data_IF_094210962223
#
_entry.id   IF_094210962223
#
_cell.length_a   1.000
_cell.length_b   1.000
_cell.length_c   1.000
_cell.angle_alpha   90.00
_cell.angle_beta   90.00
_cell.angle_gamma   90.00
#
_symmetry.space_group_name_H-M   'P 1'
#
loop_
_entity.id
_entity.type
_entity.pdbx_description
1 polymer ?
#
# COMPACT_ATOMS: atom_id res chain seq x y z
N UNK A 1 -7.82 -11.76 16.34
CA UNK A 1 -7.61 -11.02 16.22
C UNK A 1 -6.31 -10.37 16.63
N UNK A 2 -6.25 -9.03 16.40
CA UNK A 2 -4.66 -8.25 16.29
C UNK A 2 -4.36 -8.33 17.70
N UNK A 3 -3.24 -8.21 18.07
CA UNK A 3 -2.52 -8.18 19.11
C UNK A 3 -1.48 -7.15 18.95
N UNK A 4 -0.74 -6.22 20.11
CA UNK A 4 0.66 -5.02 20.02
C UNK A 4 1.67 -5.62 19.71
N UNK A 5 2.06 -7.12 19.80
CA UNK A 5 2.96 -7.48 19.09
C UNK A 5 3.01 -7.75 17.37
N UNK A 6 1.74 -7.90 16.76
CA UNK A 6 1.83 -7.80 15.32
C UNK A 6 1.72 -6.24 14.09
N UNK A 7 2.22 -5.68 15.76
CA UNK A 7 2.85 -4.21 15.07
C UNK A 7 4.25 -3.82 14.76
N UNK A 8 4.97 -5.25 15.41
CA UNK A 8 6.44 -5.69 15.26
C UNK A 8 7.01 -6.57 14.54
N UNK A 9 8.22 -6.65 13.40
CA UNK A 9 8.53 -7.41 12.63
C UNK A 9 8.98 -9.07 13.42
N UNK A 10 7.90 -9.78 14.05
CA UNK A 10 8.43 -11.00 14.97
C UNK A 10 7.52 -12.26 14.47
N UNK A 11 6.10 -12.12 13.55
CA UNK A 11 6.09 -13.22 13.46
C UNK A 11 6.57 -14.05 12.65
N UNK A 12 6.33 -15.65 13.06
CA UNK A 12 7.56 -16.52 12.65
C UNK A 12 7.12 -17.96 12.83
N UNK A 13 7.89 -18.79 13.58
CA UNK A 13 7.74 -19.77 13.60
C UNK A 13 7.71 -20.59 15.77
N UNK A 14 7.42 -21.92 15.79
CA UNK A 14 8.02 -22.27 17.25
C UNK A 14 9.69 -22.03 17.55
N UNK A 15 10.66 -21.36 16.36
CA UNK A 15 12.16 -21.30 16.75
C UNK A 15 12.60 -19.62 17.08
N UNK A 16 13.91 -19.45 17.34
CA UNK A 16 14.35 -17.58 17.96
C UNK A 16 13.71 -17.19 16.82
N UNK A 17 13.60 -15.85 17.27
CA UNK A 17 13.29 -14.70 16.53
C UNK A 17 13.67 -13.94 15.23
N UNK A 18 14.68 -15.07 15.07
CA UNK A 18 15.40 -15.06 13.57
C UNK A 18 14.95 -15.16 12.72
N UNK A 19 14.63 -16.86 12.90
CA UNK A 19 14.07 -17.90 11.57
C UNK A 19 12.74 -17.87 11.51
N UNK A 20 12.18 -17.66 10.53
CA UNK A 20 10.97 -16.90 10.12
C UNK A 20 10.36 -18.67 9.10
N UNK A 21 9.91 -19.85 10.13
CA UNK A 21 9.64 -21.03 8.67
C UNK A 21 10.74 -21.19 7.76
N UNK A 22 10.24 -22.11 6.74
CA UNK A 22 10.78 -22.83 5.89
C UNK A 22 10.72 -21.74 4.27
N UNK A 23 9.76 -21.18 3.86
CA UNK A 23 9.85 -20.43 2.69
C UNK A 23 10.72 -19.25 2.75
N UNK A 24 11.39 -19.54 1.72
CA UNK A 24 12.59 -17.88 1.03
C UNK A 24 11.66 -16.88 1.21
N UNK A 25 10.38 -16.61 1.22
CA UNK A 25 9.25 -15.59 0.90
C UNK A 25 8.81 -14.61 1.95
N UNK A 26 9.00 -15.30 2.71
CA UNK A 26 8.68 -14.63 4.37
C UNK A 26 8.95 -13.43 4.36
N UNK A 27 8.41 -12.49 4.72
CA UNK A 27 8.43 -11.12 4.87
C UNK A 27 7.17 -10.50 6.30
N UNK A 28 7.87 -9.19 6.39
CA UNK A 28 7.46 -8.41 7.28
C UNK A 28 7.85 -6.91 6.55
N UNK A 29 6.36 -6.36 6.65
CA UNK A 29 6.68 -5.14 5.71
C UNK A 29 5.81 -3.99 6.21
N UNK A 30 6.32 -2.73 6.75
CA UNK A 30 5.81 -1.72 7.05
C UNK A 30 5.07 -0.98 5.39
N UNK A 31 4.11 -0.01 5.74
CA UNK A 31 4.03 0.79 4.22
C UNK A 31 2.92 2.09 5.31
N UNK A 32 3.20 2.96 4.11
CA UNK A 32 2.65 4.48 5.00
C UNK A 32 2.29 5.06 3.50
N UNK A 33 1.18 5.96 3.60
CA UNK A 33 0.93 7.04 2.89
C UNK A 33 0.47 8.18 3.64
N UNK A 34 1.07 9.42 3.45
CA UNK A 34 0.27 11.06 3.79
C UNK A 34 -0.13 11.71 2.60
N UNK A 35 -1.26 12.43 3.02
CA UNK A 35 -1.21 13.57 1.67
C UNK A 35 -2.20 14.62 2.50
N UNK A 36 -2.49 15.83 2.57
CA UNK A 36 -3.07 16.99 2.46
C UNK A 36 -4.21 16.29 2.36
N UNK A 37 -5.54 17.25 3.15
CA UNK A 37 -6.87 16.90 2.43
C UNK A 37 -7.14 17.22 0.74
N UNK A 38 -6.45 18.57 0.36
CA UNK A 38 -6.78 19.13 -0.50
C UNK A 38 -6.12 18.24 -1.85
N UNK A 39 -5.12 17.08 -1.46
CA UNK A 39 -4.37 16.34 -2.06
C UNK A 39 -3.08 17.35 -3.15
N UNK A 40 -2.84 18.04 -2.22
CA UNK A 40 -1.81 18.84 -2.71
C UNK A 40 0.02 18.37 -2.81
N UNK A 41 0.17 17.78 -1.45
CA UNK A 41 1.25 16.74 -1.18
C UNK A 41 1.11 15.27 -0.98
N UNK A 42 1.77 14.41 -1.57
CA UNK A 42 1.68 13.07 -1.40
C UNK A 42 3.04 12.71 -0.92
N UNK A 43 2.74 11.50 0.23
CA UNK A 43 4.60 11.01 0.43
C UNK A 43 3.76 9.45 0.77
N UNK A 44 4.69 8.47 0.78
CA UNK A 44 4.54 7.35 1.19
C UNK A 44 6.21 7.08 1.57
N UNK A 45 6.17 5.51 2.61
CA UNK A 45 7.06 5.28 3.38
C UNK A 45 6.77 3.67 3.21
N UNK A 46 8.26 2.89 3.30
CA UNK A 46 7.95 1.43 3.14
C UNK A 46 9.63 1.01 3.76
N UNK A 47 8.93 -0.12 5.04
CA UNK A 47 10.39 -0.35 5.33
C UNK A 47 10.41 -2.37 5.19
N UNK A 48 10.73 -3.01 4.58
CA UNK A 48 10.57 -4.51 4.54
C UNK A 48 11.59 -5.26 5.39
N UNK A 49 11.54 -6.24 5.99
CA UNK A 49 12.08 -7.53 6.70
C UNK A 49 11.63 -8.42 6.39
N UNK A 50 12.99 -8.86 5.61
CA UNK A 50 13.88 -10.34 5.05
C UNK A 50 14.36 -11.58 5.65
N UNK A 51 13.87 -12.25 6.51
CA UNK A 51 14.64 -12.80 7.05
C UNK A 51 15.62 -14.01 5.82
N UNK A 52 15.02 -14.58 5.52
CA UNK A 52 15.41 -16.06 4.81
C UNK A 52 16.52 -14.72 3.44
N UNK A 53 16.52 -13.72 2.97
CA UNK A 53 17.21 -13.39 2.24
C UNK A 53 18.24 -12.65 3.36
N UNK A 54 18.08 -12.20 4.51
CA UNK A 54 19.65 -11.86 5.49
C UNK A 54 19.22 -9.68 4.84
N UNK A 55 18.29 -9.26 4.55
CA UNK A 55 18.16 -8.77 4.04
C UNK A 55 17.04 -7.52 4.71
N UNK A 56 17.14 -6.16 4.76
CA UNK A 56 16.14 -4.77 5.14
C UNK A 56 16.25 -3.99 4.35
N UNK A 57 15.29 -3.88 3.64
CA UNK A 57 14.85 -2.67 2.42
C UNK A 57 14.07 -1.38 3.51
N UNK A 58 14.21 -0.27 2.84
CA UNK A 58 12.86 0.78 2.50
C UNK A 58 12.95 1.76 1.81
N UNK A 59 12.22 3.03 1.80
CA UNK A 59 12.11 4.07 0.75
C UNK A 59 11.07 4.95 1.67
N UNK A 60 11.44 5.92 0.90
CA UNK A 60 10.68 7.18 1.34
C UNK A 60 10.85 7.91 -0.19
N UNK A 61 9.25 8.14 0.10
CA UNK A 61 9.06 8.61 -1.30
C UNK A 61 8.16 10.29 -1.81
N UNK A 62 8.03 11.17 -1.68
CA UNK A 62 7.42 12.55 -1.72
C UNK A 62 7.10 13.14 -3.20
N UNK A 63 5.99 13.88 -3.59
CA UNK A 63 5.82 13.90 -4.52
C UNK A 63 5.90 15.92 -4.23
N UNK A 64 6.31 16.70 -4.54
CA UNK A 64 6.41 18.25 -4.72
C UNK A 64 6.47 18.83 -5.82
N UNK A 65 5.88 19.50 -6.14
CA UNK A 65 5.87 20.42 -7.32
C UNK A 65 5.74 19.73 -8.63
N UNK A 66 4.90 18.65 -8.88
CA UNK A 66 5.04 17.81 -9.72
C UNK A 66 5.92 16.85 -9.91
N UNK A 67 7.09 16.45 -9.27
CA UNK A 67 7.89 15.85 -9.31
C UNK A 67 7.79 14.85 -8.11
N UNK A 68 8.21 13.32 -8.59
CA UNK A 68 8.40 12.43 -7.61
C UNK A 68 9.93 12.56 -7.13
N UNK A 69 9.88 12.37 -6.13
CA UNK A 69 12.11 12.21 -5.81
C UNK A 69 11.23 10.78 -4.95
N UNK A 70 12.58 9.99 -4.94
CA UNK A 70 12.46 8.69 -4.18
C UNK A 70 14.01 8.73 -3.70
N UNK A 71 13.85 8.32 -2.31
CA UNK A 71 15.02 7.44 -1.98
C UNK A 71 14.91 6.06 -1.70
N UNK A 72 16.13 5.55 -2.21
CA UNK A 72 15.61 3.99 -1.38
C UNK A 72 16.96 3.77 -0.63
N UNK A 73 16.75 2.68 0.43
CA UNK A 73 18.11 1.78 1.60
C UNK A 73 17.95 0.86 1.39
N UNK A 74 19.01 0.27 1.52
CA UNK A 74 19.12 -1.40 2.23
C UNK A 74 20.10 -1.90 3.08
N UNK A 75 20.02 -3.19 3.80
CA UNK A 75 21.26 -3.53 4.36
C UNK A 75 21.14 -4.68 4.55
N UNK A 76 22.37 -5.18 4.87
CA UNK A 76 21.77 -6.44 5.79
C UNK A 76 21.26 -6.88 6.95
N UNK A 77 20.44 -7.75 7.15
CA UNK A 77 19.28 -7.89 8.35
C UNK A 77 20.40 -8.25 9.42
N UNK A 78 21.22 -9.45 9.36
CA UNK A 78 22.02 -9.76 10.05
C UNK A 78 21.68 -10.62 11.35
N UNK A 79 20.07 -11.30 10.52
CA UNK A 79 19.39 -11.46 11.96
C UNK A 79 18.85 -10.66 12.54
N UNK A 80 19.02 -9.51 13.31
CA UNK A 80 18.53 -8.88 14.00
C UNK A 80 17.22 -7.96 13.54
N UNK A 81 16.05 -8.22 13.44
CA UNK A 81 15.00 -8.06 13.40
C UNK A 81 13.96 -6.70 13.90
N UNK A 82 14.42 -6.29 14.92
CA UNK A 82 14.10 -5.09 15.97
C UNK A 82 14.28 -4.16 15.32
N UNK A 83 15.76 -4.18 15.45
CA UNK A 83 16.28 -2.51 14.88
C UNK A 83 15.75 -2.46 13.34
N UNK A 84 14.83 -1.50 13.32
CA UNK A 84 14.04 -1.15 12.03
C UNK A 84 14.83 0.16 11.51
N UNK A 85 16.06 0.53 11.88
CA UNK A 85 17.23 1.51 11.11
C UNK A 85 17.40 0.71 10.03
N UNK A 86 17.92 1.51 8.77
CA UNK A 86 17.99 1.21 7.85
C UNK A 86 19.23 2.36 6.79
N UNK A 87 20.03 2.46 6.79
CA UNK A 87 21.00 3.50 6.68
C UNK A 87 20.21 4.85 7.44
N UNK A 88 19.68 5.92 6.76
CA UNK A 88 18.94 7.07 6.90
C UNK A 88 17.53 6.78 7.36
N UNK A 89 16.92 6.07 6.75
CA UNK A 89 15.35 5.72 7.19
C UNK A 89 15.16 5.14 8.47
N UNK A 90 14.16 5.18 9.43
CA UNK A 90 14.08 4.28 10.48
C UNK A 90 12.22 4.35 10.59
N UNK A 91 11.93 3.27 11.05
CA UNK A 91 10.21 3.46 12.04
C UNK A 91 10.44 3.02 13.30
N UNK A 92 9.79 3.36 13.77
CA UNK A 92 9.37 3.49 15.14
C UNK A 92 8.05 2.99 15.83
N UNK A 93 7.87 2.20 16.39
CA UNK A 93 6.57 2.11 17.26
C UNK A 93 6.38 2.40 18.47
N UNK A 94 5.58 3.83 18.22
CA UNK A 94 5.53 4.73 19.70
C UNK A 94 4.76 4.15 20.31
N UNK A 95 3.59 3.59 20.01
CA UNK A 95 2.30 3.09 20.87
C UNK A 95 1.69 1.88 19.54
N UNK A 96 1.59 0.47 19.86
CA UNK A 96 1.53 -0.18 19.15
C UNK A 96 -0.08 -0.04 18.83
N UNK A 97 -0.09 -0.55 17.39
CA UNK A 97 -1.46 -0.16 16.93
C UNK A 97 -2.21 0.78 16.91
N UNK A 98 -1.54 2.41 17.63
CA UNK A 98 -1.84 3.39 17.54
C UNK A 98 -1.18 4.58 17.20
N UNK A 99 0.56 4.85 17.33
CA UNK A 99 1.37 5.81 16.92
C UNK A 99 2.56 5.04 16.21
N UNK A 100 3.31 5.39 15.29
CA UNK A 100 4.55 5.10 14.73
C UNK A 100 5.12 6.55 14.06
N UNK A 101 6.30 6.51 14.06
CA UNK A 101 7.36 7.60 13.53
C UNK A 101 8.03 7.05 12.55
N UNK A 102 8.23 7.45 11.23
CA UNK A 102 8.97 7.56 10.24
C UNK A 102 10.19 8.76 10.68
N UNK A 103 11.11 8.15 10.30
CA UNK A 103 12.35 9.33 10.00
C UNK A 103 12.99 9.27 9.08
N UNK A 104 13.44 10.17 8.12
CA UNK A 104 14.43 10.08 7.30
C UNK A 104 15.95 11.20 7.85
N UNK A 105 16.90 10.62 8.02
CA UNK A 105 17.88 11.25 8.53
C UNK A 105 18.75 12.12 7.14
N UNK A 106 19.63 12.86 7.70
CA UNK A 106 20.58 13.65 6.41
C UNK A 106 21.18 13.02 5.71
N UNK A 107 21.37 12.91 4.35
CA UNK A 107 21.83 11.88 3.33
C UNK A 107 22.01 12.78 2.17
N UNK A 108 23.16 12.27 1.25
CA UNK A 108 23.80 13.46 0.29
C UNK A 108 22.43 13.70 -0.77
N UNK A 109 21.33 13.20 -0.96
CA UNK A 109 20.19 13.60 -1.85
C UNK A 109 19.56 14.52 -1.11
N UNK A 110 19.83 15.10 0.08
CA UNK A 110 18.75 16.18 0.56
C UNK A 110 17.43 15.98 0.50
N UNK A 111 16.72 14.41 1.17
CA UNK A 111 15.57 14.31 1.52
C UNK A 111 15.54 14.19 3.19
N UNK A 112 14.92 14.58 3.68
CA UNK A 112 15.04 14.62 5.22
C UNK A 112 13.60 14.43 5.65
N UNK A 113 13.25 13.88 6.58
CA UNK A 113 11.69 14.15 7.18
C UNK A 113 11.91 13.41 8.62
N UNK A 114 10.71 13.74 9.75
CA UNK A 114 10.59 13.50 10.81
C UNK A 114 8.96 13.62 10.54
N UNK A 115 8.45 12.46 11.09
CA UNK A 115 6.73 12.18 10.88
C UNK A 115 6.24 11.38 11.81
N UNK A 116 5.33 12.17 12.57
CA UNK A 116 4.44 10.93 13.26
C UNK A 116 3.20 10.68 12.82
N UNK A 117 2.87 9.53 12.60
CA UNK A 117 1.30 8.77 12.69
C UNK A 117 0.77 8.72 13.58
N UNK A 118 -0.60 8.83 13.39
CA UNK A 118 -1.57 8.75 14.25
C UNK A 118 -2.68 7.82 14.19
N UNK A 119 -3.03 6.79 14.23
CA UNK A 119 -4.24 6.31 14.42
C UNK A 119 -5.55 6.72 14.89
N UNK A 120 -6.72 7.65 13.54
CA UNK A 120 -7.77 7.85 13.75
C UNK A 120 -8.99 6.90 13.93
N UNK A 121 -9.05 5.68 13.92
CA UNK A 121 -9.86 4.76 13.80
C UNK A 121 -8.83 3.24 14.43
N UNK A 122 -9.25 2.24 14.84
CA UNK A 122 -8.81 0.89 15.50
C UNK A 122 -7.60 0.66 13.69
N UNK A 123 -6.69 -0.39 14.03
CA UNK A 123 -5.88 -0.91 13.15
C UNK A 123 -7.03 -2.31 13.00
N UNK A 124 -7.25 -2.43 11.79
CA UNK A 124 -8.25 -3.33 11.29
C UNK A 124 -7.53 -4.49 10.91
N UNK A 125 -7.51 -6.05 10.74
CA UNK A 125 -7.23 -6.97 10.53
C UNK A 125 -7.49 -7.14 8.90
N UNK A 126 -7.30 -7.07 7.65
CA UNK A 126 -7.62 -7.34 6.79
C UNK A 126 -8.24 -9.11 6.70
N UNK A 127 -8.95 -9.47 5.78
CA UNK A 127 -9.06 -11.23 5.55
C UNK A 127 -7.90 -11.70 4.96
N UNK A 128 -7.53 -13.00 5.60
CA UNK A 128 -6.10 -13.62 4.64
C UNK A 128 -6.01 -13.74 3.03
N UNK A 129 -5.07 -13.28 2.44
CA UNK A 129 -4.72 -13.47 1.63
C UNK A 129 -4.33 -14.87 0.99
N UNK A 130 -5.15 -15.97 0.59
CA UNK A 130 -4.72 -17.13 0.08
C UNK A 130 -4.74 -17.13 -1.06
N UNK A 131 -3.62 -17.32 -1.84
CA UNK A 131 -4.03 -17.60 -3.16
C UNK A 131 -2.28 -18.90 -3.50
N UNK A 132 -2.57 -19.92 -4.57
CA UNK A 132 -1.92 -20.87 -4.81
C UNK A 132 -1.58 -20.88 -6.27
N UNK A 133 -0.52 -21.42 -7.25
CA UNK A 133 -0.02 -21.68 -8.42
C UNK A 133 0.02 -22.90 -8.37
N UNK A 134 -0.83 -23.83 -8.95
CA UNK A 134 -1.09 -25.05 -8.61
C UNK A 134 -0.80 -25.83 -7.21
N UNK A 135 0.18 -26.57 -7.08
CA UNK A 135 0.53 -27.13 -5.79
C UNK A 135 1.20 -25.92 -4.96
N UNK A 136 1.82 -25.27 -5.68
CA UNK A 136 3.09 -23.84 -4.51
C UNK A 136 2.03 -22.91 -4.28
N UNK A 137 2.76 -22.39 -3.46
CA UNK A 137 1.78 -21.29 -2.70
C UNK A 137 2.63 -19.98 -3.22
N UNK A 138 1.53 -18.88 -3.77
CA UNK A 138 1.99 -17.79 -4.41
C UNK A 138 1.98 -16.62 -3.50
N UNK A 139 0.79 -16.64 -2.38
CA UNK A 139 0.62 -15.51 -1.77
C UNK A 139 -0.38 -16.67 -0.15
N UNK A 140 0.35 -16.46 0.86
CA UNK A 140 -0.17 -16.46 1.95
C UNK A 140 0.22 -15.51 3.42
N UNK A 141 -0.75 -14.16 3.30
CA UNK A 141 -0.25 -13.01 4.48
C UNK A 141 -1.19 -12.77 5.04
N UNK A 142 -1.40 -12.19 5.96
CA UNK A 142 -2.07 -11.35 6.65
C UNK A 142 -1.77 -10.20 7.00
N UNK A 143 -2.73 -8.65 6.89
CA UNK A 143 -2.24 -7.25 6.91
C UNK A 143 -3.15 -6.62 7.22
N UNK A 144 -2.97 -5.88 8.29
CA UNK A 144 -3.74 -4.96 8.95
C UNK A 144 -3.34 -3.67 8.06
N UNK A 145 -4.89 -2.56 8.37
CA UNK A 145 -4.83 -1.27 7.81
C UNK A 145 -5.76 -0.59 8.85
N UNK A 146 -4.66 0.84 8.80
CA UNK A 146 -4.99 1.81 9.34
C UNK A 146 -5.27 3.31 9.14
N UNK A 147 -6.56 4.05 8.98
CA UNK A 147 -6.55 5.12 8.60
C UNK A 147 -5.57 5.99 10.26
N UNK A 148 -5.46 7.64 9.44
CA UNK A 148 -4.89 7.92 10.65
C UNK A 148 -4.24 9.82 10.36
N UNK A 149 -4.26 10.44 11.05
CA UNK A 149 -3.53 11.71 10.80
C UNK A 149 -1.47 11.96 10.99
N UNK A 150 -1.17 12.63 9.96
CA UNK A 150 0.07 12.88 10.41
C UNK A 150 0.33 14.37 10.81
N UNK A 151 1.46 14.81 11.64
CA UNK A 151 2.38 15.45 12.10
C UNK A 151 3.33 15.42 12.00
N UNK A 152 4.82 16.30 11.66
CA UNK A 152 6.25 16.72 11.87
C UNK A 152 6.31 18.29 10.58
N UNK A 153 7.42 16.65 9.97
CA UNK A 153 8.06 17.90 8.96
C UNK A 153 8.89 16.72 7.60
N UNK A 154 8.66 17.63 6.62
CA UNK A 154 9.22 17.11 5.57
C UNK A 154 10.30 17.84 4.91
N UNK A 155 11.91 17.67 4.29
CA UNK A 155 12.67 18.75 3.98
C UNK A 155 12.79 18.13 1.92
N UNK A 156 13.09 18.69 1.16
CA UNK A 156 13.24 18.30 -0.07
C UNK A 156 14.22 19.20 -0.53
N UNK A 157 15.91 18.72 -0.82
CA UNK A 157 16.71 19.98 -1.41
C UNK A 157 16.38 21.06 -0.64
N UNK A 158 16.23 21.53 0.64
CA UNK A 158 16.15 22.44 1.30
C UNK A 158 15.28 23.25 1.42
N UNK A 159 14.14 22.86 0.49
CA UNK A 159 12.30 23.18 0.34
C UNK A 159 11.83 22.79 1.56
N UNK A 160 11.06 23.09 2.77
CA UNK A 160 10.39 22.29 4.23
C UNK A 160 9.01 22.38 4.07
N UNK A 161 8.25 21.30 4.05
CA UNK A 161 7.25 21.01 4.31
C UNK A 161 6.58 21.01 5.57
N UNK A 162 5.86 22.31 6.24
CA UNK A 162 5.37 21.61 7.49
C UNK A 162 4.38 20.52 6.92
N UNK A 163 4.06 19.39 8.52
CA UNK A 163 3.15 18.50 8.15
C UNK A 163 1.92 18.66 9.52
N UNK A 164 0.89 18.70 9.37
CA UNK A 164 0.08 19.28 10.48
C UNK A 164 -0.86 18.06 10.42
N UNK A 165 -1.60 17.66 11.36
CA UNK A 165 -2.47 16.57 11.60
C UNK A 165 -3.96 17.48 11.62
N UNK A 166 -4.17 18.71 11.68
CA UNK A 166 -5.51 19.31 11.14
C UNK A 166 -5.36 19.00 9.35
N UNK A 167 -4.87 18.76 8.64
CA UNK A 167 -4.49 18.85 7.18
C UNK A 167 -3.99 17.40 6.22
N UNK A 168 -3.13 16.84 7.25
CA UNK A 168 -2.91 15.84 6.52
C UNK A 168 -2.85 14.69 7.10
N UNK A 169 -3.84 13.82 6.68
CA UNK A 169 -4.21 12.38 6.88
C UNK A 169 -3.61 11.52 6.21
N UNK A 170 -3.57 9.90 6.45
CA UNK A 170 -3.17 8.88 5.29
C UNK A 170 -3.79 7.93 6.00
N UNK A 171 -3.20 6.45 5.45
CA UNK A 171 -3.43 4.92 5.50
C UNK A 171 -1.51 4.86 6.14
N UNK A 172 -1.93 3.66 6.91
CA UNK A 172 -0.42 2.59 7.26
C UNK A 172 -1.13 1.60 6.80
N UNK A 173 -0.52 0.54 6.29
CA UNK A 173 -0.54 -0.80 6.11
C UNK A 173 0.75 -2.01 6.87
N UNK A 174 0.24 -2.42 7.73
CA UNK A 174 1.37 -3.67 7.89
C UNK A 174 1.16 -5.22 7.55
N UNK A 175 2.18 -6.19 6.76
CA UNK A 175 2.04 -7.14 6.06
C UNK A 175 2.67 -8.34 6.88
N UNK A 176 2.21 -9.45 6.68
CA UNK A 176 3.27 -10.50 7.36
C UNK A 176 2.79 -11.52 6.52
N UNK A 177 4.09 -12.61 6.50
CA UNK A 177 3.41 -13.83 5.41
C UNK A 177 4.38 -13.99 4.07
N UNK A 178 4.04 -15.23 3.37
CA UNK A 178 4.62 -15.16 1.86
C UNK A 178 4.29 -14.52 1.12
N UNK A 179 4.91 -13.87 -0.22
CA UNK A 179 4.68 -13.88 -1.59
C UNK A 179 6.04 -13.39 -1.93
N UNK A 180 5.67 -13.64 -3.16
CA UNK A 180 6.92 -12.95 -4.28
C UNK A 180 7.88 -11.80 -3.92
N UNK A 181 8.97 -12.18 -3.46
CA UNK A 181 10.16 -11.18 -3.16
C UNK A 181 11.52 -11.59 -3.69
N UNK A 182 12.50 -10.85 -3.64
CA UNK A 182 13.61 -10.71 -4.34
C UNK A 182 13.83 -11.60 -5.57
N UNK A 183 15.25 -12.34 -5.68
CA UNK A 183 15.40 -12.47 -7.46
C UNK A 183 14.02 -13.90 -7.52
N UNK A 184 13.94 -14.14 -8.55
CA UNK A 184 12.39 -14.91 -9.04
C UNK A 184 13.32 -16.76 -8.87
N UNK A 185 12.94 -17.67 -8.87
CA UNK A 185 13.15 -19.12 -8.84
C UNK A 185 13.84 -18.98 -10.14
N UNK A 186 15.05 -19.76 -10.36
CA UNK A 186 15.59 -20.17 -11.34
C UNK A 186 15.03 -21.01 -12.15
N UNK A 187 13.98 -22.13 -11.27
CA UNK A 187 13.45 -22.92 -11.68
C UNK A 187 12.06 -22.36 -12.13
N UNK A 188 11.90 -22.73 -13.91
CA UNK A 188 10.40 -21.90 -14.42
C UNK A 188 9.49 -23.15 -14.24
N UNK A 189 8.35 -22.61 -13.89
CA UNK A 189 6.52 -23.04 -13.15
C UNK A 189 6.57 -24.05 -14.86
N UNK A 190 6.57 -25.20 -14.72
CA UNK A 190 5.63 -26.05 -15.35
C UNK A 190 4.25 -26.78 -15.16
N UNK A 191 2.86 -26.25 -15.89
CA UNK A 191 3.11 -25.65 -17.51
C UNK A 191 3.74 -23.96 -16.92
N UNK A 192 3.76 -23.63 -17.81
CA UNK A 192 3.62 -21.78 -17.67
C UNK A 192 2.62 -21.17 -17.64
N UNK A 193 2.56 -20.61 -16.23
CA UNK A 193 1.29 -20.04 -16.00
C UNK A 193 1.44 -18.32 -16.28
N UNK A 194 0.71 -17.77 -17.41
CA UNK A 194 0.10 -16.14 -17.23
C UNK A 194 0.15 -15.36 -15.67
N UNK A 195 0.92 -14.04 -15.87
CA UNK A 195 0.59 -13.65 -14.37
C UNK A 195 -1.04 -12.63 -14.68
N UNK A 196 -1.70 -13.35 -14.04
CA UNK A 196 -2.74 -12.58 -13.62
C UNK A 196 -3.13 -11.74 -12.23
N UNK A 197 -3.15 -10.45 -12.17
CA UNK A 197 -3.76 -9.73 -10.76
C UNK A 197 -4.23 -8.81 -10.47
N UNK A 198 -5.29 -8.50 -10.64
CA UNK A 198 -6.29 -7.77 -10.64
C UNK A 198 -6.42 -7.40 -9.06
N UNK A 199 -6.13 -5.90 -8.72
CA UNK A 199 -5.73 -5.43 -7.48
C UNK A 199 -6.42 -4.17 -7.19
N UNK A 200 -7.46 -3.78 -6.91
CA UNK A 200 -8.13 -2.64 -6.03
C UNK A 200 -7.93 -2.51 -4.37
N UNK A 201 -7.32 -1.70 -4.14
CA UNK A 201 -7.77 -0.72 -2.38
C UNK A 201 -7.95 0.72 -2.19
N UNK A 202 -8.84 1.33 -1.35
CA UNK A 202 -9.21 2.18 -1.39
C UNK A 202 -9.60 2.32 0.30
N UNK A 203 -8.74 2.60 0.97
CA UNK A 203 -9.00 3.68 2.39
C UNK A 203 -9.25 4.76 2.10
N UNK A 204 -10.29 5.19 2.68
CA UNK A 204 -10.44 6.34 2.68
C UNK A 204 -11.09 7.18 4.05
N UNK A 205 -10.70 8.71 3.50
CA UNK A 205 -10.72 9.21 5.18
C UNK A 205 -11.43 9.84 4.94
N UNK A 206 -13.14 10.18 5.86
CA UNK A 206 -13.94 11.09 5.65
C UNK A 206 -13.74 11.83 7.27
N UNK A 207 -14.79 12.72 8.06
CA UNK A 207 -14.65 13.41 8.84
C UNK A 207 -15.04 13.03 10.14
N UNK A 208 -16.34 11.58 9.85
CA UNK A 208 -17.02 11.07 10.60
C UNK A 208 -16.64 9.43 11.03
N UNK A 209 -15.85 9.10 9.66
CA UNK A 209 -15.65 7.67 9.38
C UNK A 209 -14.42 7.44 8.66
N UNK A 210 -13.63 6.46 8.66
CA UNK A 210 -12.59 5.73 7.65
C UNK A 210 -14.01 4.48 6.63
N UNK A 211 -13.30 4.17 6.01
CA UNK A 211 -13.66 3.57 4.26
C UNK A 211 -12.82 2.74 4.02
N UNK A 212 -12.58 1.12 4.45
CA UNK A 212 -11.24 0.29 3.96
C UNK A 212 -12.16 -0.63 2.68
N UNK A 213 -11.85 -0.66 1.27
CA UNK A 213 -12.22 -1.50 0.01
C UNK A 213 -10.73 -2.06 -0.59
N UNK A 214 -10.70 -3.80 -0.39
CA UNK A 214 -10.35 -3.93 -1.68
C UNK A 214 -10.72 -5.86 -2.11
N UNK A 215 -10.33 -5.38 -3.58
CA UNK A 215 -10.57 -6.59 -3.93
C UNK A 215 -9.30 -7.19 -4.81
N UNK A 216 -9.17 -8.55 -5.19
CA UNK A 216 -8.47 -9.36 -6.22
C UNK A 216 -9.03 -10.08 -6.77
N UNK A 217 -9.46 -10.42 -8.09
CA UNK A 217 -10.33 -10.98 -9.01
C UNK A 217 -9.57 -11.56 -9.42
N UNK A 218 -9.83 -13.00 -10.32
CA UNK A 218 -9.29 -13.73 -11.19
C UNK A 218 -10.09 -12.99 -12.65
N UNK A 219 -9.90 -14.33 -13.62
CA UNK A 219 -9.74 -13.58 -15.09
C UNK A 219 -11.22 -13.50 -15.30
N UNK A 220 -11.97 -14.01 -14.51
CA UNK A 220 -13.68 -13.62 -14.51
C UNK A 220 -14.32 -12.83 -14.10
N UNK A 221 -13.59 -12.17 -13.07
CA UNK A 221 -14.52 -11.22 -12.50
C UNK A 221 -14.74 -11.71 -10.86
N UNK A 222 -14.33 -13.29 -10.75
CA UNK A 222 -14.61 -13.74 -9.06
C UNK A 222 -13.39 -13.81 -8.25
N UNK A 223 -13.86 -12.35 -6.95
CA UNK A 223 -13.22 -12.21 -6.40
C UNK A 223 -12.90 -13.27 -5.23
N UNK A 224 -11.11 -13.48 -5.22
CA UNK A 224 -10.69 -14.76 -4.24
C UNK A 224 -10.03 -14.08 -2.93
N UNK A 225 -10.49 -12.49 -2.71
CA UNK A 225 -10.21 -11.54 -1.67
C UNK A 225 -11.23 -10.54 -1.83
N UNK A 226 -11.73 -10.29 -1.12
CA UNK A 226 -12.71 -8.97 -1.12
C UNK A 226 -13.26 -8.72 0.49
N UNK A 227 -13.03 -7.17 0.35
CA UNK A 227 -13.66 -6.84 1.75
C UNK A 227 -13.99 -5.03 1.62
N UNK A 228 -14.97 -4.95 2.72
CA UNK A 228 -15.51 -3.67 3.15
C UNK A 228 -16.12 -3.58 3.60
N UNK A 229 -15.30 -2.45 4.53
CA UNK A 229 -15.41 -1.95 6.27
C UNK A 229 -15.77 -0.18 6.12
N UNK A 230 -16.98 -0.06 6.76
CA UNK A 230 -16.59 1.43 7.47
C UNK A 230 -16.64 1.41 9.17
N UNK A 231 -15.85 2.32 9.16
CA UNK A 231 -15.50 1.84 11.01
C UNK A 231 -15.58 3.78 11.30
N UNK A 232 -16.54 4.05 12.00
CA UNK A 232 -16.58 5.36 12.85
C UNK A 232 -15.12 6.01 13.28
N UNK A 233 -14.70 7.05 13.58
CA UNK A 233 -13.29 7.39 14.52
C UNK A 233 -13.54 7.05 15.83
N UNK A 234 -11.91 7.03 16.64
CA UNK A 234 -11.92 6.55 18.15
C UNK A 234 -11.49 4.99 17.89
N UNK A 235 -10.25 5.13 18.80
CA UNK A 235 -9.40 4.02 19.21
C UNK A 235 -10.54 2.33 19.27
N UNK A 236 -11.47 2.98 20.39
CA UNK A 236 -11.94 1.61 20.41
C UNK A 236 -13.28 1.57 19.26
N UNK A 237 -13.37 2.55 18.51
CA UNK A 237 -14.51 2.19 17.64
C UNK A 237 -15.04 0.53 16.71
N UNK A 238 -16.00 0.34 16.70
CA UNK A 238 -16.32 -0.87 16.02
C UNK A 238 -16.78 -0.84 14.41
N UNK A 239 -15.79 -1.71 13.88
CA UNK A 239 -15.97 -1.45 12.50
C UNK A 239 -17.08 -2.40 11.84
N UNK A 240 -18.04 -2.05 10.96
CA UNK A 240 -18.87 -2.77 10.33
C UNK A 240 -18.51 -3.23 9.15
N UNK A 241 -18.50 -4.71 8.89
CA UNK A 241 -17.75 -5.36 7.87
C UNK A 241 -19.55 -5.70 7.25
N UNK A 242 -19.15 -5.19 5.54
CA UNK A 242 -20.22 -5.01 4.72
C UNK A 242 -20.36 -6.41 4.27
N UNK A 243 -22.13 -6.95 4.06
CA UNK A 243 -22.33 -8.20 3.55
C UNK A 243 -22.24 -8.43 1.92
N UNK A 244 -22.66 -7.38 1.40
CA UNK A 244 -22.07 -7.67 -0.16
C UNK A 244 -20.97 -6.26 -0.34
N UNK A 245 -20.40 -6.56 -1.84
CA UNK A 245 -19.81 -5.02 -2.09
C UNK A 245 -19.55 -5.41 -3.48
N UNK A 246 -19.36 -4.35 -4.25
CA UNK A 246 -19.53 -4.35 -5.54
C UNK A 246 -18.48 -3.25 -5.55
N UNK A 247 -18.51 -2.88 -7.47
CA UNK A 247 -17.68 -1.99 -7.29
C UNK A 247 -17.85 -1.79 -9.10
N UNK A 248 -17.74 -0.42 -9.75
CA UNK A 248 -17.46 -0.12 -11.21
C UNK A 248 -16.43 0.85 -11.35
N UNK A 249 -15.94 0.31 -12.31
CA UNK A 249 -14.70 1.84 -13.20
C UNK A 249 -15.04 2.04 -14.46
N UNK A 250 -14.59 3.21 -14.53
CA UNK A 250 -14.28 3.92 -15.81
C UNK A 250 -12.79 3.49 -16.34
N UNK A 251 -12.83 3.46 -16.81
CA UNK A 251 -10.56 2.84 -17.16
C UNK A 251 -10.50 5.02 -18.22
N UNK A 252 -9.46 5.07 -18.21
CA UNK A 252 -8.70 6.05 -19.13
C UNK A 252 -8.12 5.24 -20.64
N UNK A 253 -8.92 5.59 -21.53
CA UNK A 253 -8.93 5.58 -22.55
C UNK A 253 -7.13 5.01 -23.54
N UNK A 254 -6.95 3.89 -23.61
CA UNK A 254 -5.43 3.76 -23.87
C UNK A 254 -4.53 3.51 -22.30
N UNK A 255 -5.58 3.25 -21.31
CA UNK A 255 -4.37 2.73 -20.28
C UNK A 255 -5.34 1.60 -19.22
N UNK A 256 -5.11 1.22 -18.04
CA UNK A 256 -5.70 0.42 -17.53
C UNK A 256 -5.69 1.05 -16.06
N UNK A 257 -5.77 2.17 -16.32
CA UNK A 257 -5.92 3.10 -14.71
C UNK A 257 -7.58 4.05 -14.67
N UNK A 258 -7.80 3.94 -13.80
CA UNK A 258 -9.02 4.04 -13.25
C UNK A 258 -9.44 5.80 -14.11
N UNK A 259 -10.41 6.06 -14.55
CA UNK A 259 -10.92 7.71 -14.77
C UNK A 259 -11.69 8.13 -13.50
N UNK A 260 -12.60 7.24 -13.22
CA UNK A 260 -13.34 7.15 -12.18
C UNK A 260 -13.84 5.66 -11.66
N UNK A 261 -13.93 5.42 -10.14
CA UNK A 261 -14.52 4.34 -9.79
C UNK A 261 -15.70 4.58 -8.37
N UNK A 262 -17.10 3.65 -8.80
CA UNK A 262 -17.84 3.82 -8.01
C UNK A 262 -17.53 2.29 -6.74
N UNK A 263 -17.88 2.23 -5.35
CA UNK A 263 -17.92 1.21 -4.61
C UNK A 263 -19.21 1.45 -4.28
N UNK A 264 -19.95 0.38 -4.07
CA UNK A 264 -20.73 -0.61 -2.97
C UNK A 264 -21.16 -0.85 -2.05
N UNK A 265 -21.69 -0.88 -0.49
CA UNK A 265 -21.33 -1.66 0.23
C UNK A 265 -23.18 -1.82 0.21
N UNK A 266 -23.42 -2.88 0.66
CA UNK A 266 -24.51 -3.25 1.64
C UNK A 266 -24.22 -3.74 2.51
N UNK A 267 -25.52 -3.35 3.50
CA UNK A 267 -24.83 -4.07 5.03
C UNK A 267 -26.10 -5.42 4.93
N UNK A 268 -26.25 -6.12 6.27
CA UNK A 268 -26.74 -7.42 6.24
C UNK A 268 -28.20 -7.28 5.93
N UNK A 269 -28.59 -5.90 6.45
CA UNK A 269 -30.02 -5.43 6.35
C UNK A 269 -30.57 -4.98 5.29
N UNK A 270 -29.54 -4.72 4.19
CA UNK A 270 -29.84 -4.49 2.63
C UNK A 270 -29.86 -2.87 2.50
N UNK A 271 -29.36 -2.21 3.99
CA UNK A 271 -28.87 -0.91 3.57
C UNK A 271 -27.45 -0.63 2.71
N UNK A 272 -27.99 0.56 1.62
CA UNK A 272 -26.71 0.61 0.26
C UNK A 272 -26.53 1.97 0.79
N UNK A 273 -25.12 1.63 0.40
CA UNK A 273 -23.97 3.15 0.66
C UNK A 273 -22.93 2.74 -0.59
N UNK A 274 -23.14 3.84 -1.08
CA UNK A 274 -22.23 4.18 -2.34
C UNK A 274 -20.77 5.38 -2.23
N UNK A 275 -20.23 5.29 -2.64
CA UNK A 275 -18.52 5.81 -2.64
C UNK A 275 -18.20 6.22 -4.34
N UNK A 276 -18.07 7.41 -4.29
CA UNK A 276 -17.87 8.06 -6.16
C UNK A 276 -15.65 7.91 -5.70
N UNK A 277 -15.22 7.83 -6.74
CA UNK A 277 -13.64 8.60 -6.36
C UNK A 277 -13.78 9.16 -7.87
N UNK A 278 -12.88 9.61 -7.51
CA UNK A 278 -12.72 10.79 -8.70
C UNK A 278 -11.01 11.07 -8.76
N UNK A 279 -10.52 10.37 -9.39
CA UNK A 279 -8.49 10.44 -9.46
C UNK A 279 -8.43 11.33 -9.69
N UNK A 280 -7.33 12.16 -8.94
CA UNK A 280 -6.54 13.32 -9.38
C UNK A 280 -5.33 13.27 -10.31
N UNK A 281 -4.52 13.02 -9.28
CA UNK A 281 -3.02 12.70 -10.00
C UNK A 281 -2.49 11.01 -9.75
N UNK A 282 -1.33 10.52 -10.00
CA UNK A 282 -1.06 9.16 -9.89
C UNK A 282 0.56 9.82 -8.50
N UNK A 283 0.51 9.13 -7.93
CA UNK A 283 1.74 8.59 -7.07
C UNK A 283 2.57 7.09 -7.45
N UNK A 284 3.25 6.87 -8.63
CA UNK A 284 3.85 5.54 -8.87
C UNK A 284 4.38 4.88 -8.01
N UNK A 285 3.89 3.90 -7.51
CA UNK A 285 4.52 2.78 -6.43
C UNK A 285 5.83 2.19 -7.05
N UNK A 286 6.51 2.34 -7.91
CA UNK A 286 7.73 2.23 -8.22
C UNK A 286 8.78 2.99 -7.36
N UNK A 287 8.26 4.20 -6.83
CA UNK A 287 9.14 5.12 -5.98
C UNK A 287 8.99 4.40 -4.59
N UNK A 288 8.49 3.13 -3.85
CA UNK A 288 8.85 2.58 -3.07
C UNK A 288 8.77 1.07 -2.93
N UNK A 289 9.57 0.80 -4.26
CA UNK A 289 10.10 -0.50 -4.55
C UNK A 289 9.31 -1.73 -5.49
N UNK A 290 8.07 -0.98 -6.03
CA UNK A 290 6.29 -1.91 -6.35
C UNK A 290 7.07 -2.07 -8.14
N UNK A 291 7.46 -2.79 -8.45
CA UNK A 291 7.64 -3.02 -9.75
C UNK A 291 8.66 -2.43 -10.57
N UNK A 292 9.74 -1.80 -9.52
CA UNK A 292 11.18 -1.40 -9.49
C UNK A 292 12.16 -2.45 -10.26
N UNK A 293 13.03 -1.38 -11.39
CA UNK A 293 13.79 -3.08 -11.94
C UNK A 293 14.55 -3.59 -11.00
N UNK A 294 15.74 -2.17 -10.21
CA UNK A 294 16.76 -2.60 -9.48
C UNK A 294 16.71 -2.82 -8.17
N UNK A 295 15.31 -1.69 -7.27
CA UNK A 295 15.11 -1.50 -5.57
C UNK A 295 13.75 -2.31 -5.50
N UNK A 296 13.95 -3.69 -5.91
CA UNK A 296 12.46 -4.31 -5.85
C UNK A 296 12.39 -4.67 -4.36
N UNK A 297 11.72 -4.94 -3.96
CA UNK A 297 11.28 -5.82 -2.15
C UNK A 297 12.33 -6.95 -2.54
N UNK A 298 12.96 -6.91 -1.76
CA UNK A 298 14.31 -7.65 -1.21
C UNK A 298 15.07 -7.91 -1.99
N UNK A 299 15.62 -6.72 -2.71
CA UNK A 299 17.01 -6.90 -3.42
C UNK A 299 17.89 -6.63 -3.25
N UNK A 300 19.11 -8.01 -3.25
CA UNK A 300 20.25 -7.82 -3.13
C UNK A 300 21.11 -6.42 -3.07
N UNK A 301 21.27 -5.66 -2.63
CA UNK A 301 21.97 -4.03 -3.03
C UNK A 301 23.59 -4.02 -2.34
N UNK A 302 24.16 -4.53 -1.22
CA UNK A 302 24.70 -4.51 -0.72
C UNK A 302 24.47 -4.31 0.46
N UNK A 303 25.38 -3.89 1.50
CA UNK A 303 25.19 -3.52 3.03
C UNK A 303 25.47 -2.01 2.85
N UNK A 304 24.41 -1.77 3.37
CA UNK A 304 24.43 0.06 3.54
C UNK A 304 24.23 0.86 2.20
N UNK A 305 23.64 0.69 1.35
CA UNK A 305 23.46 0.47 -0.04
C UNK A 305 22.25 1.83 0.17
N UNK A 306 22.61 2.52 -0.72
CA UNK A 306 21.84 3.70 -0.86
C UNK A 306 21.00 3.85 -2.28
N UNK A 307 20.09 4.80 -2.48
CA UNK A 307 19.83 5.04 -3.69
C UNK A 307 18.39 5.74 -4.00
N UNK A 308 18.83 6.49 -5.29
CA UNK A 308 17.60 7.83 -5.72
C UNK A 308 17.83 7.87 -6.88
N UNK A 309 16.32 8.40 -7.34
CA UNK A 309 15.36 8.89 -8.96
C UNK A 309 14.46 9.90 -8.43
N UNK A 310 14.55 10.54 -9.56
CA UNK A 310 13.10 11.41 -9.21
C UNK A 310 12.65 11.96 -10.93
N UNK A 311 11.48 11.39 -11.22
CA UNK A 311 11.03 12.15 -12.66
C UNK A 311 9.51 13.01 -12.12
N UNK A 312 9.53 13.83 -13.32
CA UNK A 312 8.23 14.95 -13.34
C UNK A 312 7.08 13.70 -13.46
N UNK A 313 5.75 13.95 -12.77
CA UNK A 313 4.61 12.72 -13.32
C UNK A 313 4.16 13.19 -14.60
N UNK A 314 4.39 14.70 -15.12
CA UNK A 314 4.26 15.11 -16.36
C UNK A 314 4.19 14.23 -17.60
N UNK A 315 6.05 14.06 -17.13
CA UNK A 315 6.71 12.81 -18.58
C UNK A 315 6.17 11.61 -18.34
N UNK A 316 5.43 10.87 -17.44
CA UNK A 316 5.03 9.63 -17.40
C UNK A 316 3.91 9.70 -18.83
N UNK A 317 4.19 8.73 -19.86
CA UNK A 317 3.42 9.22 -20.84
C UNK A 317 2.47 7.59 -21.06
N UNK A 318 3.34 6.68 -20.07
CA UNK A 318 2.15 5.37 -20.34
C UNK A 318 2.08 4.69 -19.37
N UNK A 319 0.92 3.64 -18.93
CA UNK A 319 1.03 2.91 -17.89
C UNK A 319 1.70 1.44 -17.46
N UNK A 320 2.64 1.10 -18.73
CA UNK A 320 2.97 -0.18 -18.70
C UNK A 320 3.98 0.03 -17.49
N UNK A 321 4.65 -1.33 -16.82
CA UNK A 321 5.76 -1.15 -16.06
C UNK A 321 6.70 -0.46 -16.79
N UNK A 322 7.54 0.41 -15.39
CA UNK A 322 7.13 0.37 -14.25
C UNK A 322 5.98 1.35 -13.50
N UNK A 323 5.60 1.54 -14.57
CA UNK A 323 4.06 2.80 -14.06
C UNK A 323 2.92 2.15 -14.47
N UNK A 324 2.68 0.72 -13.88
CA UNK A 324 1.73 0.13 -13.64
C UNK A 324 0.89 0.57 -12.72
N UNK A 325 1.30 -0.44 -11.55
CA UNK A 325 1.16 0.26 -10.01
C UNK A 325 1.57 1.33 -9.70
N UNK A 326 0.02 2.62 -9.43
CA UNK A 326 0.02 3.50 -9.29
C UNK A 326 -1.08 3.41 -7.80
N UNK A 327 -0.98 4.21 -7.07
CA UNK A 327 -2.25 4.85 -5.97
C UNK A 327 -2.15 6.07 -6.69
N UNK A 328 -3.59 6.17 -6.84
CA UNK A 328 -4.57 7.67 -7.83
C UNK A 328 -5.11 8.11 -6.21
N UNK A 329 -4.47 9.49 -5.85
CA UNK A 329 -4.80 10.51 -5.41
C UNK A 329 -6.32 10.91 -5.66
N UNK A 330 -7.32 10.77 -4.71
CA UNK A 330 -8.84 10.97 -5.21
C UNK A 330 -9.49 11.73 -4.31
N UNK A 331 -10.34 12.37 -4.86
CA UNK A 331 -11.52 12.85 -3.91
C UNK A 331 -12.34 11.90 -3.60
N UNK A 332 -13.41 12.05 -2.62
CA UNK A 332 -14.54 10.64 -2.28
C UNK A 332 -15.63 11.35 -2.30
N UNK A 333 -16.90 11.18 -2.55
CA UNK A 333 -18.50 11.32 -2.16
C UNK A 333 -19.04 10.25 -1.70
N UNK A 334 -18.93 10.18 -0.47
CA UNK A 334 -20.01 8.84 0.33
C UNK A 334 -21.57 9.54 0.06
N UNK A 335 -22.40 8.29 -0.20
CA UNK A 335 -23.57 8.64 -0.24
C UNK A 335 -24.41 7.53 0.19
N UNK A 336 -25.11 7.72 1.18
CA UNK A 336 -25.52 6.96 2.49
C UNK A 336 -26.92 6.75 1.92
N UNK A 337 -27.58 5.57 2.75
CA UNK A 337 -29.08 4.82 2.46
C UNK A 337 -30.19 5.78 3.06
N UNK A 338 -30.16 6.97 3.21
CA UNK A 338 -30.61 8.38 3.20
C UNK A 338 -30.99 9.58 2.46
N UNK A 339 -29.63 9.48 1.48
CA UNK A 339 -29.41 10.37 0.53
C UNK A 339 -28.67 11.42 0.79
N UNK A 340 -27.96 11.35 2.02
CA UNK A 340 -27.44 12.25 2.53
C UNK A 340 -26.30 11.76 2.27
N UNK A 341 -24.97 12.76 2.08
CA UNK A 341 -23.56 12.52 1.40
C UNK A 341 -22.88 13.31 2.46
N UNK A 342 -21.05 12.56 2.29
CA UNK A 342 -20.48 13.01 2.85
C UNK A 342 -19.18 13.01 1.94
N UNK A 343 -18.35 13.78 2.24
CA UNK A 343 -17.03 14.23 0.96
C UNK A 343 -15.56 13.79 2.14
N UNK A 344 -14.97 13.29 1.43
CA UNK A 344 -14.06 12.64 1.98
C UNK A 344 -12.78 12.54 0.92
N UNK A 345 -11.28 12.15 1.23
CA UNK A 345 -10.26 11.99 0.21
C UNK A 345 -9.74 10.57 0.31
N UNK A 346 -8.98 10.15 -0.52
CA UNK A 346 -8.27 8.90 -0.08
C UNK A 346 -6.94 8.21 -1.77
N UNK A 347 -7.02 7.27 -1.29
CA UNK A 347 -6.09 6.94 -2.51
C UNK A 347 -6.97 5.78 -3.39
N UNK A 348 -7.14 4.89 -4.62
CA UNK A 348 -7.30 3.85 -5.41
C UNK A 348 -6.34 3.07 -5.76
N UNK A 349 -5.47 2.70 -5.16
CA UNK A 349 -4.15 1.54 -5.63
C UNK A 349 -4.73 0.72 -6.59
N UNK A 350 -3.76 0.75 -7.25
CA UNK A 350 -4.33 -0.57 -8.85
C UNK A 350 -3.00 -0.82 -9.35
N UNK A 351 -3.22 -2.16 -9.33
CA UNK A 351 -2.34 -3.40 -9.97
C UNK A 351 -2.99 -4.07 -10.61
N UNK A 352 -3.22 -3.93 -12.41
CA UNK A 352 -3.89 -4.32 -12.42
C UNK A 352 -3.29 -5.19 -13.95
N UNK A 353 -2.79 -6.67 -14.00
CA UNK A 353 -2.11 -7.43 -15.03
C UNK A 353 -2.77 -8.77 -15.19
N UNK A 354 -2.95 -8.96 -16.64
CA UNK A 354 -3.67 -10.07 -17.23
C UNK A 354 -5.26 -9.75 -17.61
N UNK A 355 -5.61 -10.89 -18.42
CA UNK A 355 -7.01 -10.82 -18.49
C UNK A 355 -8.18 -10.88 -17.32
N UNK A 356 -9.23 -9.66 -17.56
CA UNK A 356 -10.22 -9.30 -16.31
C UNK A 356 -11.35 -9.23 -17.54
N UNK A 357 -12.21 -10.34 -17.61
CA UNK A 357 -13.59 -10.46 -18.43
C UNK A 357 -14.32 -9.27 -17.72
N UNK A 358 -14.76 -8.90 -16.53
CA UNK A 358 -15.54 -7.21 -16.58
C UNK A 358 -15.21 -6.24 -16.86
N UNK A 359 -13.65 -6.17 -17.38
CA UNK A 359 -12.92 -5.02 -18.10
C UNK A 359 -12.49 -5.04 -19.19
N UNK A 360 -13.58 -5.92 -19.90
CA UNK A 360 -12.55 -6.02 -21.27
C UNK A 360 -11.38 -6.18 -21.48
N UNK A 361 -10.20 -6.40 -20.86
CA UNK A 361 -8.72 -6.91 -20.36
C UNK A 361 -8.75 -8.69 -21.08
N UNK A 362 -8.19 -8.61 -22.30
CA UNK A 362 -8.02 -9.94 -22.45
C UNK A 362 -6.58 -10.48 -22.86
N UNK A 363 -5.28 -9.65 -22.54
CA UNK A 363 -4.01 -9.87 -22.69
C UNK A 363 -2.81 -9.74 -21.17
N UNK A 364 -1.90 -9.35 -21.28
CA UNK A 364 -1.27 -8.98 -20.30
C UNK A 364 -1.01 -7.74 -19.78
N UNK A 365 -1.52 -6.61 -21.30
CA UNK A 365 -1.03 -5.38 -20.90
C UNK A 365 -2.15 -4.75 -21.69
N UNK A 366 -3.04 -5.16 -22.65
CA UNK A 366 -3.57 -4.49 -23.85
C UNK A 366 -4.85 -3.52 -22.97
N UNK A 367 -4.81 -2.08 -23.59
CA UNK A 367 -5.23 -1.26 -22.90
C UNK A 367 -7.28 -1.47 -22.44
N UNK A 368 -7.44 -0.34 -22.03
CA UNK A 368 -9.14 -0.06 -22.03
C UNK A 368 -9.15 0.69 -23.55
N UNK A 369 -10.40 0.48 -24.33
CA UNK A 369 -10.46 1.10 -25.54
C UNK A 369 -11.10 2.65 -24.78
#
# INVERSE_FOLDING_TARGET
>A
MLTKADDFPIHQTPEPIAFSGTDRNFYDRYFFNGYTRSGDVFFAAALGVYPHLNIMDGAFSVIVDGVQHNLHVSRFLNSERLDTQVGSLSIDVVEPLHSLRVRVAENEHGIKADLTFTGRAPALKEPRFTRRNGPRTLMDLTRLTQNGTWEGWIEVKGKRIEVKSSDFVGTRDRSWGVRPIGASDAQPMVPPMEFQFFWLWAPLNFDDCITLFHVNDDEHGEPWNLSGVVCPLGRDAKSQEMDRVSYEIDYISGSRHAKSCSIFFETRKGEKTRIDLTPKFHFYMMGIGYGHPEWAHGAHKGDNAVGYEEFRLSDIKSYAPPHLHIQAISDAVMTLPDGSTRKGCGILEQMIVGPHAPSGFTDILDPAK
#
